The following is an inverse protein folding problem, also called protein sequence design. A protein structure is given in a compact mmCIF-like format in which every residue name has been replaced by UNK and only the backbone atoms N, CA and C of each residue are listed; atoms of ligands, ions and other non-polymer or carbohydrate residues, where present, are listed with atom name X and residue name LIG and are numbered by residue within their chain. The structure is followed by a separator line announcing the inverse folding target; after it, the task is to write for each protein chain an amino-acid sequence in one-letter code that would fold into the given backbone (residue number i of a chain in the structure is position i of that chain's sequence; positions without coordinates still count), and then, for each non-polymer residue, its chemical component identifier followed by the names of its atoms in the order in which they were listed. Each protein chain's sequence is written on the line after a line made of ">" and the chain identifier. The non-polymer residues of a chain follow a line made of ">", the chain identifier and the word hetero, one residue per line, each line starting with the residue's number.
data_IF_417909896995
#
_entry.id   IF_417909896995
#
_cell.length_a   1.000
_cell.length_b   1.000
_cell.length_c   1.000
_cell.angle_alpha   90.00
_cell.angle_beta   90.00
_cell.angle_gamma   90.00
#
_symmetry.space_group_name_H-M   'P 1'
#
loop_
_entity.id
_entity.type
_entity.pdbx_description
1 polymer ?
#
# COMPACT_ATOMS: atom_id res chain seq x y z
N UNK A 1 28.97 -38.59 7.87
CA UNK A 1 27.38 -37.96 7.25
C UNK A 1 26.68 -38.44 6.45
N UNK A 2 25.26 -38.92 6.34
CA UNK A 2 25.12 -39.46 4.85
C UNK A 2 25.25 -39.03 3.90
N UNK A 3 25.69 -39.38 2.72
CA UNK A 3 25.69 -38.52 1.36
C UNK A 3 24.45 -38.07 0.90
N UNK A 4 23.11 -38.67 1.22
CA UNK A 4 21.66 -37.82 1.09
C UNK A 4 21.62 -36.50 1.62
N UNK A 5 22.18 -36.42 2.61
CA UNK A 5 21.98 -35.02 4.01
C UNK A 5 22.81 -34.18 3.08
N UNK A 6 24.49 -34.32 2.68
CA UNK A 6 25.24 -33.40 1.93
C UNK A 6 24.46 -33.25 0.73
N UNK A 7 23.82 -33.60 -0.38
CA UNK A 7 23.28 -33.48 -1.11
C UNK A 7 22.11 -32.74 -1.02
N UNK A 8 21.10 -32.83 0.01
CA UNK A 8 20.09 -31.94 0.39
C UNK A 8 20.33 -30.59 0.63
N UNK A 9 22.01 -30.66 1.50
CA UNK A 9 22.15 -29.37 2.00
C UNK A 9 22.53 -28.34 1.31
N UNK A 10 23.26 -29.35 -0.15
CA UNK A 10 23.76 -28.08 -1.09
C UNK A 10 22.68 -27.78 -2.11
N UNK A 11 21.81 -28.56 -2.37
CA UNK A 11 20.42 -27.96 -3.08
C UNK A 11 19.49 -26.94 -2.10
N UNK A 12 19.32 -26.98 -0.98
CA UNK A 12 19.04 -26.05 0.19
C UNK A 12 19.73 -24.68 0.09
N UNK A 13 21.35 -24.55 0.30
CA UNK A 13 22.14 -23.54 0.03
C UNK A 13 21.75 -22.77 -1.17
N UNK A 14 21.94 -23.65 -2.45
CA UNK A 14 21.93 -22.84 -3.49
C UNK A 14 20.55 -22.32 -3.82
N UNK A 15 18.95 -23.04 -3.25
CA UNK A 15 18.11 -22.14 -3.24
C UNK A 15 18.38 -20.82 -2.50
N UNK A 16 18.76 -20.76 -0.63
CA UNK A 16 18.72 -20.17 -0.39
C UNK A 16 19.70 -18.69 -0.87
N UNK A 17 20.35 -18.78 -1.89
CA UNK A 17 21.65 -17.84 -2.30
C UNK A 17 20.19 -17.31 -3.31
N UNK A 18 19.92 -18.30 -3.93
CA UNK A 18 19.24 -17.78 -5.18
C UNK A 18 18.11 -16.71 -4.84
N UNK A 19 17.55 -17.27 -4.22
CA UNK A 19 16.25 -16.49 -3.20
C UNK A 19 16.71 -14.77 -2.61
N UNK A 20 18.37 -14.67 -1.78
CA UNK A 20 18.50 -13.68 -1.23
C UNK A 20 19.30 -13.06 -2.46
N UNK A 21 19.62 -13.39 -3.44
CA UNK A 21 19.79 -12.26 -5.20
C UNK A 21 18.42 -11.60 -5.51
N UNK A 22 17.74 -12.67 -6.29
CA UNK A 22 16.15 -11.68 -6.41
C UNK A 22 15.58 -11.34 -5.67
N UNK A 23 15.64 -11.19 -4.20
CA UNK A 23 14.87 -10.66 -2.97
C UNK A 23 15.85 -9.05 -3.39
N UNK A 24 17.14 -8.97 -3.12
CA UNK A 24 17.48 -7.67 -3.72
C UNK A 24 17.64 -7.15 -5.08
N UNK A 25 17.66 -7.95 -5.75
CA UNK A 25 16.54 -7.35 -7.32
C UNK A 25 15.38 -6.83 -7.12
N UNK A 26 14.62 -7.55 -6.52
CA UNK A 26 13.40 -7.44 -6.01
C UNK A 26 12.84 -5.96 -5.42
N UNK A 27 13.93 -5.40 -4.41
CA UNK A 27 14.38 -4.37 -3.86
C UNK A 27 14.92 -3.42 -4.57
N UNK A 28 15.94 -3.60 -4.94
CA UNK A 28 15.88 -2.07 -6.51
C UNK A 28 14.66 -1.99 -7.16
N UNK A 29 14.26 -2.79 -8.22
CA UNK A 29 13.40 -2.68 -8.59
C UNK A 29 11.73 -2.19 -7.87
N UNK A 30 11.78 -2.11 -6.59
CA UNK A 30 10.94 -1.62 -5.85
C UNK A 30 11.09 -0.10 -5.41
N UNK A 31 12.77 0.31 -5.41
CA UNK A 31 13.29 1.42 -5.25
C UNK A 31 13.19 2.41 -6.60
N UNK A 32 13.57 1.89 -7.76
CA UNK A 32 13.52 2.20 -8.65
C UNK A 32 11.86 2.73 -9.51
N UNK A 33 10.90 1.81 -9.05
CA UNK A 33 9.09 1.80 -9.04
C UNK A 33 9.16 3.38 -8.33
N UNK A 34 9.41 3.36 -6.94
CA UNK A 34 9.02 4.78 -6.36
C UNK A 34 9.46 6.12 -6.68
N UNK A 35 10.72 6.01 -6.94
CA UNK A 35 11.72 6.66 -7.82
C UNK A 35 10.83 7.61 -9.10
N UNK A 36 9.94 6.63 -9.55
CA UNK A 36 9.18 6.97 -10.83
C UNK A 36 7.53 7.18 -10.56
N UNK A 37 7.50 6.54 -9.74
CA UNK A 37 6.01 7.12 -9.19
C UNK A 37 5.92 8.75 -8.28
N UNK A 38 7.04 9.09 -7.77
CA UNK A 38 7.55 10.69 -7.97
C UNK A 38 7.44 11.38 -8.71
N UNK A 39 8.30 10.86 -9.80
CA UNK A 39 8.05 11.88 -10.82
C UNK A 39 6.73 12.13 -11.38
N UNK A 40 6.12 10.90 -11.54
CA UNK A 40 4.74 10.71 -12.18
C UNK A 40 3.70 11.73 -11.55
N UNK A 41 4.08 10.92 -10.07
CA UNK A 41 2.80 12.04 -9.27
C UNK A 41 3.00 13.90 -9.26
N UNK A 42 5.00 14.16 -9.80
CA UNK A 42 5.00 15.67 -10.07
C UNK A 42 4.48 16.49 -11.21
N UNK A 43 4.24 15.49 -12.09
CA UNK A 43 3.58 15.73 -13.64
C UNK A 43 2.27 15.61 -13.11
N UNK A 44 1.45 15.06 -11.94
CA UNK A 44 0.00 14.71 -12.50
C UNK A 44 -0.15 15.89 -11.03
N UNK A 45 0.47 16.74 -10.67
CA UNK A 45 0.02 17.89 -10.30
C UNK A 45 -0.36 19.07 -10.89
N UNK A 46 0.12 18.99 -12.36
CA UNK A 46 -0.08 20.16 -13.16
C UNK A 46 -1.35 20.20 -13.59
N UNK A 47 -1.65 21.19 -13.23
CA UNK A 47 -3.98 21.25 -14.15
C UNK A 47 -4.08 20.92 -15.07
N UNK A 48 -3.32 20.62 -15.56
CA UNK A 48 -3.46 19.87 -17.61
C UNK A 48 -3.61 18.69 -17.53
N UNK A 49 -3.48 18.10 -16.34
CA UNK A 49 -3.58 16.77 -16.18
C UNK A 49 -4.25 16.16 -14.99
N UNK A 50 -5.30 17.22 -14.23
CA UNK A 50 -6.07 17.01 -13.17
C UNK A 50 -7.12 16.23 -13.56
N UNK A 51 -7.95 15.95 -14.61
CA UNK A 51 -8.89 14.98 -15.03
C UNK A 51 -8.43 13.68 -15.09
N UNK A 52 -7.21 13.04 -15.26
CA UNK A 52 -6.35 12.40 -15.51
C UNK A 52 -6.38 11.69 -14.53
N UNK A 53 -7.36 10.23 -14.42
CA UNK A 53 -7.34 9.03 -13.28
C UNK A 53 -7.32 7.85 -13.67
N UNK A 54 -6.76 7.66 -14.87
CA UNK A 54 -6.54 6.29 -15.96
C UNK A 54 -5.84 6.66 -16.89
N UNK A 55 -4.39 5.50 -16.53
CA UNK A 55 -3.43 5.37 -18.28
C UNK A 55 -3.52 4.02 -18.48
N UNK A 56 -4.64 4.34 -19.94
CA UNK A 56 -4.30 3.20 -20.61
C UNK A 56 -2.88 2.49 -21.30
N UNK A 57 -2.19 1.17 -21.36
CA UNK A 57 -0.88 0.88 -22.21
C UNK A 57 -2.02 -0.06 -22.92
N UNK A 58 -1.27 0.49 -24.43
CA UNK A 58 -1.70 -0.12 -25.36
C UNK A 58 -1.01 -1.47 -25.53
N UNK A 59 0.11 -1.76 -25.13
CA UNK A 59 1.07 -2.66 -25.67
C UNK A 59 0.44 -4.35 -25.15
N UNK A 60 0.08 -3.99 -23.82
CA UNK A 60 -0.19 -5.38 -22.86
C UNK A 60 -1.66 -5.05 -22.45
N UNK A 61 -2.98 -4.47 -22.89
CA UNK A 61 -3.70 -4.25 -22.05
C UNK A 61 -3.91 -4.34 -20.94
N UNK A 62 -3.28 -3.35 -20.12
CA UNK A 62 -2.94 -2.78 -18.77
C UNK A 62 -3.33 -1.44 -18.75
N UNK A 63 -3.88 -0.95 -17.48
CA UNK A 63 -4.45 0.05 -16.91
C UNK A 63 -3.77 0.78 -15.93
N UNK A 64 -2.96 1.91 -16.10
CA UNK A 64 -2.76 2.99 -14.56
C UNK A 64 -3.34 3.39 -14.38
N UNK A 65 -4.24 3.19 -12.80
CA UNK A 65 -5.51 3.65 -12.16
C UNK A 65 -4.70 4.87 -11.39
N UNK A 66 -5.00 5.98 -11.69
CA UNK A 66 -4.50 6.94 -10.53
C UNK A 66 -5.00 7.18 -9.11
N UNK A 67 -5.20 7.23 -8.02
CA UNK A 67 -5.63 8.05 -7.26
C UNK A 67 -4.51 9.03 -6.68
N UNK A 68 -5.08 10.11 -6.35
CA UNK A 68 -5.13 11.51 -5.90
C UNK A 68 -4.72 11.56 -4.39
N UNK A 69 -4.07 12.73 -4.09
CA UNK A 69 -4.39 12.81 -2.50
C UNK A 69 -5.78 12.94 -2.22
N UNK A 70 -6.42 12.34 -1.13
CA UNK A 70 -7.33 13.26 0.04
C UNK A 70 -8.75 12.42 -0.88
N UNK A 71 -8.51 11.26 -1.93
CA UNK A 71 -9.65 10.63 -2.98
C UNK A 71 -9.39 9.33 -2.19
N UNK A 72 -8.54 8.74 -2.04
CA UNK A 72 -8.21 7.67 -1.19
C UNK A 72 -7.80 7.52 0.11
N UNK A 73 -8.14 6.34 0.97
CA UNK A 73 -8.16 5.88 2.08
C UNK A 73 -6.61 4.39 2.22
N UNK A 74 -5.87 4.49 2.76
CA UNK A 74 -5.16 3.76 3.12
C UNK A 74 -5.51 2.30 3.53
N UNK A 75 -5.13 1.26 3.37
CA UNK A 75 -6.08 -0.15 3.73
C UNK A 75 -5.93 -0.15 5.61
N UNK A 76 -6.91 -0.26 6.15
CA UNK A 76 -6.82 -0.54 7.85
C UNK A 76 -5.70 -0.83 7.87
N UNK A 77 -5.03 -0.43 9.14
CA UNK A 77 -4.06 -1.09 9.48
C UNK A 77 -3.74 -0.26 11.29
N UNK A 78 -3.64 -0.32 12.42
CA UNK A 78 -3.67 0.23 13.83
C UNK A 78 -2.29 -0.47 14.46
N UNK A 79 -1.15 0.16 14.72
CA UNK A 79 0.16 0.14 15.01
C UNK A 79 0.08 -0.18 16.89
N UNK A 80 0.54 -0.93 17.58
CA UNK A 80 0.31 -1.09 18.72
C UNK A 80 0.88 0.72 19.62
N UNK A 81 1.59 1.31 19.31
CA UNK A 81 1.67 2.41 19.55
C UNK A 81 0.47 3.45 19.21
N UNK A 82 0.20 3.58 17.95
CA UNK A 82 -0.89 4.46 17.89
C UNK A 82 -1.98 4.31 18.67
N UNK A 83 -2.49 2.91 18.77
CA UNK A 83 -3.47 2.68 19.64
C UNK A 83 -3.71 3.00 20.73
N UNK A 84 -2.20 2.67 21.28
CA UNK A 84 -2.36 3.94 22.78
C UNK A 84 -2.23 5.17 22.91
N UNK A 85 -1.19 5.98 21.58
CA UNK A 85 -1.55 7.33 21.86
C UNK A 85 -3.58 7.58 21.95
N UNK A 86 -4.19 6.81 20.68
CA UNK A 86 -5.41 7.26 20.74
C UNK A 86 -6.35 7.13 22.13
N UNK A 87 -5.90 5.79 22.51
CA UNK A 87 -6.37 5.58 24.32
C UNK A 87 -5.76 6.85 24.67
N UNK A 88 -5.18 7.25 25.19
CA UNK A 88 -4.58 8.48 26.42
C UNK A 88 -5.00 9.35 25.47
N UNK A 89 -5.35 9.79 24.55
CA UNK A 89 -6.24 11.17 23.82
C UNK A 89 -7.83 11.14 24.21
N UNK A 90 -8.27 9.94 24.50
CA UNK A 90 -9.60 9.01 24.52
C UNK A 90 -10.04 9.53 26.10
N UNK A 91 -9.37 9.11 26.95
CA UNK A 91 -8.68 9.56 28.48
C UNK A 91 -8.85 10.64 29.18
N UNK A 92 -8.41 11.71 28.10
CA UNK A 92 -8.05 12.92 28.55
C UNK A 92 -9.37 13.53 27.96
N UNK A 93 -10.03 13.11 27.41
CA UNK A 93 -11.23 13.78 26.58
C UNK A 93 -12.46 13.95 27.69
N UNK A 94 -13.16 14.87 27.44
CA UNK A 94 -14.58 15.01 28.41
C UNK A 94 -15.37 14.36 27.70
N UNK A 95 -15.39 13.35 26.85
CA UNK A 95 -16.13 12.05 26.30
C UNK A 95 -16.77 11.39 27.78
N UNK A 96 -18.10 10.10 27.04
CA UNK A 96 -18.46 9.49 28.16
C UNK A 96 -17.22 8.49 28.16
N UNK A 97 -16.42 8.05 29.60
CA UNK A 97 -15.78 6.82 29.65
C UNK A 97 -16.28 5.36 29.15
N UNK A 98 -17.11 4.93 28.56
CA UNK A 98 -17.41 3.95 27.61
C UNK A 98 -16.56 2.97 26.57
N UNK A 99 -16.85 1.47 26.47
CA UNK A 99 -15.81 0.91 25.56
C UNK A 99 -16.52 1.41 24.33
N UNK A 100 -17.99 1.80 23.59
CA UNK A 100 -18.52 2.06 22.51
C UNK A 100 -17.90 3.16 22.23
N UNK A 101 -17.71 4.04 22.99
CA UNK A 101 -17.61 5.60 22.69
C UNK A 101 -15.78 5.36 22.41
N UNK A 102 -15.35 4.70 23.12
CA UNK A 102 -13.71 4.10 23.22
C UNK A 102 -13.47 4.03 21.74
N UNK A 103 -13.88 2.96 21.39
CA UNK A 103 -13.83 2.19 20.08
C UNK A 103 -14.25 3.19 18.84
N UNK A 104 -15.58 3.71 18.81
CA UNK A 104 -16.16 4.37 18.05
C UNK A 104 -14.99 5.92 17.63
N UNK A 105 -14.18 6.56 18.77
CA UNK A 105 -12.99 7.69 19.02
C UNK A 105 -11.92 7.21 18.40
N UNK A 106 -11.51 5.99 18.75
CA UNK A 106 -10.04 4.98 17.84
C UNK A 106 -10.15 4.97 16.22
N UNK A 107 -11.59 4.54 16.10
CA UNK A 107 -12.02 4.11 14.98
C UNK A 107 -12.03 5.65 13.58
N UNK A 108 -12.90 6.57 14.49
CA UNK A 108 -12.89 7.87 13.89
C UNK A 108 -11.18 8.78 13.49
N UNK A 109 -11.13 8.72 14.12
CA UNK A 109 -9.54 9.34 14.71
C UNK A 109 -8.53 8.37 13.03
N UNK A 110 -8.30 7.03 13.54
CA UNK A 110 -7.31 6.25 12.25
C UNK A 110 -8.27 6.77 11.31
N UNK A 111 -9.60 6.22 10.98
CA UNK A 111 -10.12 6.65 9.40
C UNK A 111 -9.83 7.58 8.84
N UNK A 112 -9.69 8.63 10.11
CA UNK A 112 -9.11 9.91 9.28
C UNK A 112 -7.53 10.09 9.33
N UNK A 113 -6.76 9.71 9.74
CA UNK A 113 -5.28 9.77 9.66
C UNK A 113 -5.17 8.30 8.30
N UNK A 114 -5.69 7.64 8.12
CA UNK A 114 -5.99 6.92 6.57
C UNK A 114 -5.86 7.66 5.44
N UNK A 115 -6.97 8.66 5.51
CA UNK A 115 -7.08 9.69 4.22
C UNK A 115 -5.69 9.68 3.73
N UNK A 116 -4.79 9.31 2.50
CA UNK A 116 -3.84 9.36 2.01
C UNK A 116 -3.55 10.78 1.35
N UNK A 117 -2.82 11.51 1.76
CA UNK A 117 -1.91 12.58 1.60
C UNK A 117 -0.99 12.71 -0.09
N UNK A 118 -0.88 11.25 -0.40
CA UNK A 118 -0.13 11.24 -1.73
C UNK A 118 -0.92 10.43 -2.92
N UNK A 119 -0.37 10.47 -3.99
CA UNK A 119 -0.75 9.60 -5.08
C UNK A 119 -0.49 8.16 -4.66
N UNK A 120 -1.21 7.51 -5.14
CA UNK A 120 -1.25 6.00 -5.34
C UNK A 120 -0.97 5.71 -7.28
N UNK A 121 -0.91 4.68 -7.60
CA UNK A 121 -0.81 4.31 -8.88
C UNK A 121 -0.70 2.72 -8.86
N UNK A 122 -1.58 2.09 -9.05
CA UNK A 122 -2.05 0.91 -9.39
C UNK A 122 -2.49 0.73 -10.43
N UNK A 123 -1.55 -0.53 -10.79
CA UNK A 123 -1.36 -1.16 -12.47
C UNK A 123 -2.41 -2.68 -12.35
N UNK A 124 -3.80 -2.32 -13.35
CA UNK A 124 -4.65 -3.66 -13.24
C UNK A 124 -4.84 -4.09 -14.68
N UNK A 125 -5.02 -4.74 -15.04
CA UNK A 125 -6.12 -5.54 -16.34
C UNK A 125 -7.24 -5.05 -16.84
N UNK A 126 -7.07 -4.38 -18.10
CA UNK A 126 -8.30 -3.93 -18.52
C UNK A 126 -9.86 -4.51 -18.35
N UNK A 127 -9.89 -5.88 -17.78
CA UNK A 127 -10.75 -6.79 -17.63
C UNK A 127 -11.40 -6.43 -15.91
N UNK A 128 -10.28 -6.17 -14.63
CA UNK A 128 -10.80 -5.76 -13.90
C UNK A 128 -11.47 -4.30 -13.68
N UNK A 129 -11.41 -3.33 -14.20
CA UNK A 129 -11.71 -2.21 -14.14
C UNK A 129 -12.92 -1.94 -14.29
N UNK A 130 -14.22 -2.80 -15.26
CA UNK A 130 -15.45 -2.32 -14.88
C UNK A 130 -16.16 -2.86 -13.97
N UNK A 131 -15.63 -3.99 -12.97
CA UNK A 131 -16.39 -4.42 -11.98
C UNK A 131 -16.53 -3.52 -10.73
N UNK A 132 -15.31 -2.21 -10.36
CA UNK A 132 -14.85 -1.54 -9.37
C UNK A 132 -15.53 -0.08 -9.07
N UNK A 133 -17.11 -0.23 -10.75
CA UNK A 133 -17.54 0.90 -10.67
C UNK A 133 -18.66 0.92 -9.60
N UNK A 134 -19.15 -0.20 -9.27
CA UNK A 134 -20.25 -0.07 -8.77
C UNK A 134 -21.06 -0.97 -6.96
N UNK A 135 -19.25 -0.57 -6.48
CA UNK A 135 -19.56 -0.79 -5.11
C UNK A 135 -19.13 0.85 -4.39
N UNK A 136 -19.82 1.52 -4.22
CA UNK A 136 -19.86 2.59 -3.61
C UNK A 136 -20.89 2.36 -2.38
#
# INVERSE_FOLDING_TARGET
>A
MSSDLVKCVRKYRGLDDKLKQLNQEAQQLREERKLLELELSDILKTTQYATIHKLEIKDDNTVIKIQRPDMWSKPWSLSAKDLKEFLGQFWSSSKPKNAEECFAFVVDKRKNALIATEFAFTRTALKDTENASTAN
#
